data_IF_898818531662
#
_entry.id   IF_898818531662
#
_cell.length_a   1.000
_cell.length_b   1.000
_cell.length_c   1.000
_cell.angle_alpha   90.00
_cell.angle_beta   90.00
_cell.angle_gamma   90.00
#
_symmetry.space_group_name_H-M   'P 1'
#
loop_
_entity.id
_entity.type
_entity.pdbx_description
1 polymer ?
#
# COMPACT_ATOMS: atom_id res chain seq x y z
N UNK A 1 16.73 -9.39 -4.19
CA UNK A 1 15.16 -10.68 -4.46
C UNK A 1 15.49 -12.00 -3.16
N UNK A 2 16.28 -12.78 -3.14
CA UNK A 2 16.11 -13.72 -2.29
C UNK A 2 16.70 -13.40 -0.82
N UNK A 3 17.44 -12.35 -0.47
CA UNK A 3 17.30 -11.97 1.33
C UNK A 3 16.34 -11.51 1.68
N UNK A 4 15.75 -10.17 0.75
CA UNK A 4 14.17 -10.05 1.16
C UNK A 4 13.04 -11.10 1.26
N UNK A 5 13.22 -11.77 0.25
CA UNK A 5 11.91 -12.85 0.66
C UNK A 5 12.61 -13.87 1.75
N UNK A 6 13.41 -14.45 1.84
CA UNK A 6 13.82 -15.01 3.36
C UNK A 6 13.73 -14.33 4.67
N UNK A 7 13.96 -13.50 4.51
CA UNK A 7 13.56 -11.97 5.64
C UNK A 7 12.10 -11.94 5.67
N UNK A 8 11.20 -12.16 4.59
CA UNK A 8 9.61 -11.92 4.57
C UNK A 8 9.16 -13.27 5.21
N UNK A 9 9.85 -14.22 4.96
CA UNK A 9 9.47 -16.01 5.29
C UNK A 9 9.85 -15.76 6.84
N UNK A 10 11.13 -15.43 6.96
CA UNK A 10 11.18 -15.65 8.58
C UNK A 10 10.62 -14.77 9.73
N UNK A 11 10.14 -13.59 8.82
CA UNK A 11 9.73 -12.40 10.00
C UNK A 11 8.34 -13.24 10.27
N UNK A 12 7.44 -14.01 8.91
CA UNK A 12 6.05 -14.53 8.91
C UNK A 12 6.05 -15.72 9.79
N UNK A 13 7.28 -16.65 9.93
CA UNK A 13 7.56 -17.68 10.92
C UNK A 13 7.64 -17.21 12.41
N UNK A 14 8.36 -16.29 12.60
CA UNK A 14 8.49 -15.64 13.64
C UNK A 14 7.37 -14.74 14.94
N UNK A 15 6.68 -13.95 13.80
CA UNK A 15 5.74 -13.47 14.08
C UNK A 15 4.08 -13.73 14.36
N UNK A 16 3.83 -14.20 15.66
CA UNK A 16 2.62 -15.19 16.61
C UNK A 16 1.23 -14.32 16.12
N UNK A 17 1.63 -13.12 15.08
CA UNK A 17 -0.02 -12.55 14.80
C UNK A 17 0.38 -12.38 13.71
N UNK A 18 1.41 -12.75 12.56
CA UNK A 18 1.16 -13.21 11.02
C UNK A 18 0.67 -14.62 10.82
N UNK A 19 0.14 -14.57 9.87
CA UNK A 19 -0.84 -16.19 9.69
C UNK A 19 0.35 -16.99 8.34
N UNK A 20 0.22 -18.11 8.01
CA UNK A 20 0.94 -18.75 7.11
C UNK A 20 0.41 -18.52 5.82
N UNK A 21 -1.06 -18.45 5.81
CA UNK A 21 -1.32 -17.69 4.28
C UNK A 21 -0.59 -16.64 3.37
N UNK A 22 -0.35 -16.15 4.39
CA UNK A 22 0.87 -14.70 3.71
C UNK A 22 2.26 -15.30 3.39
N UNK A 23 2.84 -16.62 3.43
CA UNK A 23 4.31 -16.98 3.00
C UNK A 23 3.88 -17.94 1.86
N UNK A 24 2.18 -18.58 1.79
CA UNK A 24 1.59 -18.95 0.53
C UNK A 24 1.95 -17.85 -0.58
N UNK A 25 1.81 -16.77 -0.30
CA UNK A 25 1.27 -15.30 -1.41
C UNK A 25 2.74 -14.94 -1.50
N UNK A 26 3.54 -15.21 -0.62
CA UNK A 26 5.17 -14.11 -0.64
C UNK A 26 5.85 -14.19 -2.36
N UNK A 27 5.59 -14.96 -3.21
CA UNK A 27 5.91 -14.38 -4.24
C UNK A 27 5.47 -13.16 -5.07
N UNK A 28 4.34 -13.16 -4.86
CA UNK A 28 2.75 -11.89 -5.36
C UNK A 28 3.46 -10.56 -4.47
N UNK A 29 3.70 -11.32 -3.01
CA UNK A 29 4.06 -9.80 -1.88
C UNK A 29 4.96 -9.29 -2.16
N UNK A 30 6.19 -10.03 -1.79
CA UNK A 30 7.90 -9.35 -1.99
C UNK A 30 7.91 -8.23 -3.15
N UNK A 31 7.88 -8.56 -4.39
CA UNK A 31 7.79 -7.25 -5.48
C UNK A 31 7.05 -6.56 -5.27
N UNK A 32 5.86 -6.01 -5.02
CA UNK A 32 4.96 -5.01 -5.31
C UNK A 32 5.67 -4.24 -3.89
N UNK A 33 5.83 -5.14 -2.31
CA UNK A 33 6.20 -4.35 -1.19
C UNK A 33 7.85 -3.85 -1.48
N UNK A 34 8.33 -4.17 -2.16
CA UNK A 34 10.19 -3.81 -2.56
C UNK A 34 9.77 -3.13 -3.49
N UNK A 35 9.35 -2.47 -4.56
CA UNK A 35 8.93 -1.95 -5.52
C UNK A 35 8.22 -0.62 -4.72
N UNK A 36 7.19 -0.54 -3.89
CA UNK A 36 6.47 0.12 -2.82
C UNK A 36 7.51 1.04 -2.10
N UNK A 37 8.35 0.46 -1.54
CA UNK A 37 9.57 0.68 -0.75
C UNK A 37 10.50 1.71 -1.21
N UNK A 38 10.95 0.51 -2.84
CA UNK A 38 11.97 1.46 -3.13
C UNK A 38 11.19 2.99 -4.13
N UNK A 39 10.21 3.39 -3.87
CA UNK A 39 9.69 4.57 -4.71
C UNK A 39 9.23 5.42 -3.37
N UNK A 40 9.27 5.08 -1.85
CA UNK A 40 9.27 5.85 -0.90
C UNK A 40 10.89 6.48 -0.41
N UNK A 41 11.89 5.42 -0.30
CA UNK A 41 12.80 5.22 0.24
C UNK A 41 13.96 6.15 -0.40
N UNK A 42 14.17 5.52 -1.73
CA UNK A 42 15.30 5.68 -2.72
C UNK A 42 14.60 6.71 -3.54
N UNK A 43 13.13 7.06 -3.98
CA UNK A 43 12.90 8.08 -5.19
C UNK A 43 12.10 9.25 -4.26
N UNK A 44 12.31 9.19 -3.03
CA UNK A 44 11.45 10.27 -1.77
C UNK A 44 10.01 10.34 -2.83
N UNK A 45 9.35 9.64 -3.24
CA UNK A 45 7.80 9.21 -3.42
C UNK A 45 6.67 9.78 -2.23
N UNK A 46 5.95 10.70 -2.29
CA UNK A 46 4.97 10.46 -1.42
C UNK A 46 3.87 9.27 -1.25
N UNK A 47 3.15 8.85 -0.18
CA UNK A 47 2.62 7.63 -0.88
C UNK A 47 1.04 8.38 -0.39
N UNK A 48 0.54 8.38 -1.28
CA UNK A 48 -1.29 8.46 -1.19
C UNK A 48 -2.21 7.50 -0.68
N UNK A 49 -2.78 7.09 0.27
CA UNK A 49 -3.73 6.19 -0.03
C UNK A 49 -5.08 6.60 0.63
N UNK A 50 -6.12 5.45 -0.58
CA UNK A 50 -7.38 5.31 -1.26
C UNK A 50 -7.68 4.33 -0.96
N UNK A 51 -8.76 4.13 0.00
CA UNK A 51 -9.30 3.16 0.09
C UNK A 51 -11.20 3.19 -0.54
N UNK A 52 -11.71 2.13 -0.54
CA UNK A 52 -13.12 1.61 -1.01
C UNK A 52 -13.96 1.95 0.09
N UNK A 53 -15.03 2.74 0.62
CA UNK A 53 -15.90 3.03 1.55
C UNK A 53 -15.69 2.23 2.36
N UNK A 54 -15.97 0.44 2.14
CA UNK A 54 -16.11 -0.46 3.24
C UNK A 54 -14.47 -0.48 4.58
N UNK A 55 -13.51 0.30 3.82
CA UNK A 55 -12.71 -0.63 3.95
C UNK A 55 -11.89 1.25 4.80
N UNK A 56 -13.13 2.31 4.61
CA UNK A 56 -11.97 3.31 5.25
C UNK A 56 -11.77 3.37 6.55
N UNK A 57 -12.19 2.71 7.76
CA UNK A 57 -11.41 1.98 8.88
C UNK A 57 -9.98 1.63 9.08
N UNK A 58 -9.50 1.14 7.49
CA UNK A 58 -8.37 0.61 7.82
C UNK A 58 -7.36 1.51 7.13
N UNK A 59 -7.92 2.82 6.72
CA UNK A 59 -7.41 3.67 6.08
C UNK A 59 -6.56 4.41 7.55
N UNK A 60 -8.00 4.97 8.40
CA UNK A 60 -7.71 5.67 9.36
C UNK A 60 -6.26 4.59 10.45
N UNK A 61 -6.49 3.15 10.28
CA UNK A 61 -5.86 2.15 11.41
C UNK A 61 -3.77 2.35 10.27
N UNK A 62 -4.28 2.36 9.51
CA UNK A 62 -2.46 2.34 8.26
C UNK A 62 -2.14 3.67 8.49
N UNK A 63 -2.75 4.89 8.63
CA UNK A 63 -2.15 6.08 8.49
C UNK A 63 -1.55 6.11 10.09
N UNK A 64 -2.74 6.05 11.17
CA UNK A 64 -2.17 6.18 12.66
C UNK A 64 -1.09 5.40 13.26
N UNK A 65 -0.92 3.93 12.56
CA UNK A 65 0.16 2.82 12.68
C UNK A 65 1.23 3.44 12.37
N UNK A 66 1.24 4.07 11.12
CA UNK A 66 2.44 4.26 10.02
C UNK A 66 3.70 5.04 10.64
N UNK A 67 2.45 6.12 11.22
CA UNK A 67 3.83 7.13 12.15
C UNK A 67 3.16 7.15 13.27
N UNK A 68 3.77 6.14 14.20
CA UNK A 68 3.12 5.76 15.38
C UNK A 68 4.72 5.89 16.18
N UNK A 69 4.36 6.66 17.21
CA UNK A 69 5.87 7.16 17.74
C UNK A 69 6.60 6.19 18.51
N UNK A 70 5.99 5.16 19.04
CA UNK A 70 6.31 3.93 19.05
C UNK A 70 7.59 2.75 18.74
N UNK A 71 7.64 3.38 17.07
CA UNK A 71 8.19 2.73 16.13
C UNK A 71 9.62 3.43 15.89
N UNK A 72 10.01 4.33 16.60
CA UNK A 72 11.23 4.98 17.00
C UNK A 72 12.35 5.07 15.33
N UNK A 73 11.40 5.67 14.26
CA UNK A 73 12.04 5.96 13.25
C UNK A 73 11.07 7.28 12.38
N UNK A 74 11.59 7.67 11.60
CA UNK A 74 11.21 9.44 11.28
C UNK A 74 9.52 9.15 10.57
N UNK A 75 9.23 10.07 10.82
CA UNK A 75 7.83 10.43 9.96
C UNK A 75 7.98 10.22 8.10
N UNK A 76 7.01 9.32 7.66
CA UNK A 76 6.90 8.89 6.84
C UNK A 76 5.98 9.57 5.55
N UNK A 77 5.91 9.85 4.22
CA UNK A 77 4.84 10.70 3.64
C UNK A 77 3.67 10.18 3.49
N UNK A 78 3.05 9.78 4.29
CA UNK A 78 1.74 8.81 3.87
C UNK A 78 0.49 9.80 4.09
N UNK A 79 -0.35 10.22 3.44
CA UNK A 79 -1.30 11.05 3.25
C UNK A 79 -2.76 10.40 2.68
N UNK A 80 -3.97 10.72 3.37
CA UNK A 80 -5.35 10.64 3.10
C UNK A 80 -5.19 11.06 1.52
N UNK A 81 -5.87 10.36 0.30
CA UNK A 81 -6.02 11.44 -0.49
C UNK A 81 -7.18 12.21 -0.25
N UNK A 82 -8.71 12.06 0.59
CA UNK A 82 -9.66 13.00 0.47
C UNK A 82 -9.15 13.99 1.33
N UNK A 83 -7.65 14.31 1.86
CA UNK A 83 -7.01 15.55 2.27
C UNK A 83 -7.32 16.63 1.44
N UNK A 84 -7.25 15.82 -0.22
CA UNK A 84 -6.93 17.14 -1.13
C UNK A 84 -7.66 17.18 -2.07
N UNK A 85 -8.47 15.94 -2.06
CA UNK A 85 -9.99 16.36 -2.71
C UNK A 85 -10.89 15.31 -2.27
N UNK A 86 -12.18 16.12 -2.00
CA UNK A 86 -13.22 15.51 -1.34
C UNK A 86 -14.31 14.77 -1.79
N UNK A 87 -14.48 15.05 -3.35
CA UNK A 87 -15.32 14.35 -4.44
C UNK A 87 -13.88 13.47 -4.86
N UNK A 88 -13.87 12.42 -4.63
CA UNK A 88 -13.32 11.33 -5.48
C UNK A 88 -14.37 10.14 -6.30
N UNK A 89 -15.63 10.52 -5.25
CA UNK A 89 -16.82 9.42 -5.31
C UNK A 89 -17.37 9.91 -6.72
N UNK A 90 -17.22 11.20 -7.30
CA UNK A 90 -18.11 12.13 -8.03
C UNK A 90 -16.77 11.90 -9.50
N UNK A 91 -16.00 11.35 -9.69
CA UNK A 91 -14.65 11.23 -10.59
C UNK A 91 -14.94 10.22 -11.80
N UNK A 92 -15.66 10.93 -12.97
CA UNK A 92 -16.32 10.14 -14.04
C UNK A 92 -15.39 10.56 -15.64
N UNK A 93 -15.11 11.38 -15.62
CA UNK A 93 -14.53 11.59 -17.04
C UNK A 93 -12.83 11.44 -16.80
N UNK A 94 -11.50 11.28 -17.88
CA UNK A 94 -10.70 10.92 -17.87
C UNK A 94 -10.10 12.41 -17.55
N UNK A 95 -10.71 13.68 -17.84
CA UNK A 95 -10.24 14.69 -18.03
C UNK A 95 -10.14 15.43 -16.30
N UNK A 96 -11.10 14.64 -15.47
CA UNK A 96 -11.54 14.75 -14.37
C UNK A 96 -10.12 14.06 -13.73
N UNK A 97 -9.63 13.22 -14.08
CA UNK A 97 -8.34 12.38 -13.65
C UNK A 97 -7.07 12.73 -13.93
N UNK A 98 -7.39 13.63 -15.28
CA UNK A 98 -5.65 14.73 -15.52
C UNK A 98 -5.67 16.12 -14.57
N UNK A 99 -7.05 16.79 -14.04
CA UNK A 99 -6.64 17.63 -13.59
C UNK A 99 -6.39 17.21 -11.98
N UNK A 100 -6.99 15.86 -11.20
CA UNK A 100 -6.34 15.42 -10.02
C UNK A 100 -5.06 14.91 -9.86
N UNK A 101 -4.63 14.52 -11.35
CA UNK A 101 -3.17 14.41 -11.89
C UNK A 101 -2.21 15.67 -11.53
N UNK A 102 -2.63 16.62 -12.27
CA UNK A 102 -1.74 17.41 -12.49
C UNK A 102 -1.79 18.27 -11.02
N UNK A 103 -2.76 18.16 -10.25
CA UNK A 103 -2.93 18.99 -8.68
C UNK A 103 -1.88 18.32 -7.96
N UNK A 104 -1.87 16.55 -7.77
CA UNK A 104 -1.00 16.03 -7.14
C UNK A 104 0.64 15.91 -7.90
N UNK A 105 0.53 16.34 -8.87
CA UNK A 105 2.15 16.78 -9.66
C UNK A 105 2.89 18.17 -9.13
N UNK A 106 1.71 19.09 -9.04
CA UNK A 106 2.19 20.26 -8.20
C UNK A 106 2.15 19.99 -6.81
N UNK A 107 1.96 19.24 -6.29
CA UNK A 107 1.84 18.99 -4.53
C UNK A 107 3.35 18.54 -4.26
N UNK A 108 3.42 17.31 -4.87
CA UNK A 108 4.31 16.26 -5.07
C UNK A 108 5.32 16.24 -6.15
N UNK A 109 6.31 17.17 -6.23
CA UNK A 109 7.52 17.22 -7.19
C UNK A 109 8.55 16.36 -7.20
N UNK A 110 9.04 15.93 -5.96
CA UNK A 110 9.84 14.43 -5.90
C UNK A 110 8.66 13.46 -6.72
N UNK A 111 7.38 13.60 -6.67
CA UNK A 111 6.52 12.05 -7.82
C UNK A 111 5.61 11.77 -6.25
N UNK A 112 4.77 10.80 -6.79
CA UNK A 112 3.99 9.89 -5.92
C UNK A 112 3.53 8.93 -6.06
N UNK A 113 3.21 7.50 -5.08
CA UNK A 113 2.36 6.75 -5.86
C UNK A 113 0.95 6.40 -5.04
N UNK A 114 -0.12 6.07 -5.47
CA UNK A 114 -1.04 5.39 -4.43
C UNK A 114 -0.79 4.11 -4.21
N UNK A 115 -1.24 4.22 -2.63
CA UNK A 115 -2.16 2.95 -1.98
C UNK A 115 -3.02 2.81 -1.77
N UNK A 116 -3.96 1.74 -2.86
CA UNK A 116 -5.31 1.38 -2.84
C UNK A 116 -5.31 0.19 -2.29
N UNK A 117 -6.73 -0.07 -0.99
CA UNK A 117 -6.90 -0.98 -0.46
C UNK A 117 -8.38 -1.22 -0.41
N UNK A 118 -9.29 -1.92 -1.69
CA UNK A 118 -10.34 -1.76 -2.04
C UNK A 118 -11.11 -2.89 -2.80
N UNK A 119 -12.56 -2.80 -3.43
CA UNK A 119 -12.80 -3.51 -4.36
C UNK A 119 -12.18 -3.29 -5.37
N UNK A 120 -12.09 -4.09 -6.43
CA UNK A 120 -11.54 -3.47 -7.89
C UNK A 120 -11.95 -2.63 -8.84
N UNK A 121 -13.02 -3.24 -8.34
CA UNK A 121 -14.70 -2.21 -9.03
C UNK A 121 -15.29 -0.91 -8.55
N UNK A 122 -14.67 -0.79 -7.80
CA UNK A 122 -15.14 0.79 -6.75
C UNK A 122 -14.20 1.76 -7.80
N UNK A 123 -15.67 2.77 -7.58
CA UNK A 123 -15.10 4.46 -8.33
C UNK A 123 -13.58 4.43 -7.94
N UNK A 124 -13.66 4.76 -6.88
CA UNK A 124 -11.72 5.05 -6.26
C UNK A 124 -10.95 4.62 -6.60
N UNK A 125 -11.49 2.90 -6.68
CA UNK A 125 -10.08 2.02 -7.57
C UNK A 125 -9.23 3.02 -9.30
N UNK A 126 -10.50 3.97 -9.48
CA UNK A 126 -10.31 4.33 -11.32
C UNK A 126 -8.66 5.05 -10.88
N UNK A 127 -8.21 5.60 -10.11
CA UNK A 127 -7.21 6.88 -10.44
C UNK A 127 -6.35 6.25 -9.90
N UNK A 128 -6.02 5.10 -9.01
CA UNK A 128 -4.50 4.28 -8.34
C UNK A 128 -4.52 2.82 -9.69
N UNK A 129 -5.21 2.90 -10.58
CA UNK A 129 -5.46 1.54 -11.45
C UNK A 129 -4.42 1.94 -12.89
N UNK A 130 -5.29 3.24 -12.95
CA UNK A 130 -3.90 3.91 -14.35
C UNK A 130 -2.69 4.23 -13.96
N UNK A 131 -2.51 4.35 -12.74
CA UNK A 131 -0.51 5.00 -12.14
C UNK A 131 -0.27 3.17 -12.00
N UNK A 132 1.06 3.52 -13.05
CA UNK A 132 1.50 2.05 -12.99
C UNK A 132 2.72 2.15 -12.01
N UNK A 133 2.69 2.61 -11.40
CA UNK A 133 3.27 2.91 -9.70
C UNK A 133 2.74 2.48 -8.61
N UNK A 134 1.37 2.41 -8.62
CA UNK A 134 0.58 2.34 -7.44
C UNK A 134 0.45 0.85 -6.39
N UNK A 135 1.00 0.83 -5.21
CA UNK A 135 0.48 -0.04 -4.52
C UNK A 135 -0.83 -0.89 -4.56
N UNK A 136 -1.12 -1.75 -4.82
CA UNK A 136 -2.36 -1.79 -5.26
C UNK A 136 -3.08 -3.48 -4.73
N UNK A 137 -3.94 -3.35 -3.59
CA UNK A 137 -4.37 -4.30 -2.45
C UNK A 137 -6.26 -4.42 -3.08
N UNK A 138 -6.55 -5.76 -3.70
CA UNK A 138 -7.44 -5.64 -4.89
C UNK A 138 -8.23 -6.55 -4.10
N UNK A 139 -9.72 -6.68 -4.25
CA UNK A 139 -10.54 -7.38 -3.89
C UNK A 139 -11.63 -7.62 -5.37
N UNK A 140 -12.04 -8.92 -5.30
CA UNK A 140 -12.46 -9.44 -6.28
C UNK A 140 -12.17 -9.38 -8.23
N UNK A 141 -10.90 -8.78 -8.34
CA UNK A 141 -10.46 -8.42 -9.35
C UNK A 141 -8.79 -8.65 -9.49
N UNK A 142 -8.84 -9.69 -10.60
CA UNK A 142 -7.11 -10.43 -10.67
C UNK A 142 -6.58 -9.79 -11.75
N UNK A 143 -5.45 -8.70 -10.99
CA UNK A 143 -4.16 -7.93 -11.73
C UNK A 143 -3.20 -8.87 -11.24
N UNK A 144 -2.09 -8.91 -12.75
CA UNK A 144 -0.57 -9.03 -12.03
C UNK A 144 -0.32 -8.38 -11.00
N UNK A 145 -0.41 -6.93 -11.53
CA UNK A 145 0.70 -5.80 -10.51
C UNK A 145 0.04 -5.71 -9.14
N UNK A 146 -0.96 -6.32 -8.63
CA UNK A 146 -1.21 -6.06 -7.23
C UNK A 146 -1.79 -7.77 -6.13
N UNK A 147 -1.75 -6.88 -5.40
CA UNK A 147 -2.27 -8.32 -4.15
C UNK A 147 -3.61 -8.28 -4.17
N UNK A 148 -3.97 -9.50 -4.77
CA UNK A 148 -5.49 -10.02 -5.10
C UNK A 148 -5.96 -10.74 -3.70
N UNK A 149 -7.48 -10.42 -3.65
CA UNK A 149 -7.73 -10.68 -2.17
C UNK A 149 -9.83 -10.74 -2.85
N UNK A 150 -10.18 -11.55 -1.41
CA UNK A 150 -11.63 -11.93 -1.97
C UNK A 150 -12.54 -11.21 -1.00
N UNK A 151 -13.32 -10.11 -1.68
CA UNK A 151 -14.03 -9.32 -0.32
C UNK A 151 -14.85 -10.12 0.35
N UNK A 152 -15.30 -11.64 0.21
CA UNK A 152 -16.16 -12.37 0.83
C UNK A 152 -15.24 -13.13 1.74
N UNK A 153 -13.84 -12.96 2.00
CA UNK A 153 -13.45 -13.87 2.66
C UNK A 153 -13.85 -13.67 4.44
N UNK A 154 -14.42 -14.42 5.02
CA UNK A 154 -14.60 -13.97 6.53
C UNK A 154 -13.38 -13.56 7.33
N UNK A 155 -12.22 -13.95 7.07
CA UNK A 155 -11.11 -13.72 7.58
C UNK A 155 -10.26 -12.54 7.32
N UNK A 156 -11.14 -11.30 5.84
CA UNK A 156 -10.79 -10.20 5.25
C UNK A 156 -9.81 -9.23 6.42
N UNK A 157 -10.40 -8.74 7.17
CA UNK A 157 -10.26 -7.40 8.03
C UNK A 157 -9.22 -8.16 8.75
N UNK A 158 -8.88 -9.31 9.11
CA UNK A 158 -7.61 -10.02 10.11
C UNK A 158 -6.51 -9.81 9.20
N UNK A 159 -7.05 -10.06 7.51
CA UNK A 159 -5.58 -10.57 6.65
C UNK A 159 -5.31 -9.16 6.05
N UNK A 160 -6.15 -8.04 6.24
CA UNK A 160 -5.61 -6.72 6.13
C UNK A 160 -4.52 -6.21 7.16
N UNK A 161 -4.81 -6.15 8.42
CA UNK A 161 -4.49 -6.21 9.71
C UNK A 161 -2.97 -7.25 9.40
N UNK A 162 -3.22 -8.01 9.18
CA UNK A 162 -1.71 -8.90 8.91
C UNK A 162 -0.68 -8.49 8.49
N UNK A 163 -1.35 -7.92 6.88
CA UNK A 163 -0.30 -7.77 5.52
C UNK A 163 0.05 -6.23 6.36
N UNK A 164 -0.31 -5.57 6.65
CA UNK A 164 -0.23 -4.35 7.57
C UNK A 164 0.97 -4.03 8.05
N UNK A 165 0.67 -5.31 9.58
CA UNK A 165 1.56 -5.59 10.25
C UNK A 165 2.47 -5.92 9.07
N UNK A 166 2.91 -6.97 8.22
CA UNK A 166 4.25 -7.34 7.62
C UNK A 166 4.84 -6.14 7.19
N UNK A 167 3.67 -5.19 6.23
CA UNK A 167 4.56 -4.07 5.25
C UNK A 167 5.25 -3.34 6.24
N UNK A 168 4.58 -3.13 7.31
CA UNK A 168 5.37 -1.93 8.36
C UNK A 168 6.61 -2.23 8.80
N UNK A 169 6.49 -3.90 9.18
CA UNK A 169 7.82 -4.14 9.39
C UNK A 169 8.71 -4.34 8.94
N UNK A 170 8.84 -4.29 7.23
CA UNK A 170 9.49 -4.49 5.89
C UNK A 170 9.88 -2.70 5.61
N UNK A 171 9.38 -1.95 5.82
CA UNK A 171 9.32 -0.47 6.24
C UNK A 171 10.42 -0.04 7.18
N UNK A 172 10.50 -0.04 8.46
CA UNK A 172 11.52 -0.37 9.81
C UNK A 172 12.90 -1.02 9.20
N UNK A 173 12.50 -2.34 8.78
CA UNK A 173 14.04 -2.87 8.38
C UNK A 173 14.70 -2.60 7.09
N UNK A 174 13.80 -2.01 6.30
CA UNK A 174 14.58 -1.40 5.38
C UNK A 174 15.15 0.23 5.67
N UNK A 175 14.25 0.65 6.37
CA UNK A 175 14.89 2.25 6.97
C UNK A 175 15.91 2.30 8.04
N UNK A 176 16.25 0.82 9.04
CA UNK A 176 17.11 0.81 9.18
C UNK A 176 18.45 -0.11 8.78
N UNK A 177 18.29 -0.52 7.41
CA UNK A 177 19.10 -1.18 6.44
C UNK A 177 19.47 -2.79 6.57
N UNK A 178 18.43 -3.06 7.89
CA UNK A 178 18.57 -4.34 8.41
C UNK A 178 18.26 -5.41 6.82
N UNK A 179 18.06 -4.84 6.14
CA UNK A 179 17.45 -5.57 4.39
C UNK A 179 17.78 -4.53 3.70
N UNK A 180 17.98 -5.18 2.28
CA UNK A 180 18.15 -4.67 0.74
C UNK A 180 16.68 -5.12 0.05
N UNK A 181 15.84 -3.93 0.36
CA UNK A 181 14.78 -4.44 -1.22
C UNK A 181 14.85 -4.06 -2.45
N UNK A 182 16.35 -3.59 -2.35
CA UNK A 182 16.44 -3.60 -4.03
C UNK A 182 17.12 -4.62 -4.86
N UNK A 183 17.23 -4.47 -6.23
CA UNK A 183 17.24 -5.09 -7.02
C UNK A 183 16.98 -5.12 -8.31
#
# INVERSE_FOLDING_TARGET
MQEFLNWTVDTIRKDKYLSPWLEEKKYEWTPLVSKNINNLLERNFSIIVITDKDREWFLEYALTNINSTRLNRPFLPYYDFKSFYKYIDNVKSDEDISYIKDMLTISFPNGYCFWYIGKGQDIRATIPKVLKNSFLWLFDEEKQDAFNLKSNDEALDMKLLQMFRLYNKTLSASLFAEINVEN
#
